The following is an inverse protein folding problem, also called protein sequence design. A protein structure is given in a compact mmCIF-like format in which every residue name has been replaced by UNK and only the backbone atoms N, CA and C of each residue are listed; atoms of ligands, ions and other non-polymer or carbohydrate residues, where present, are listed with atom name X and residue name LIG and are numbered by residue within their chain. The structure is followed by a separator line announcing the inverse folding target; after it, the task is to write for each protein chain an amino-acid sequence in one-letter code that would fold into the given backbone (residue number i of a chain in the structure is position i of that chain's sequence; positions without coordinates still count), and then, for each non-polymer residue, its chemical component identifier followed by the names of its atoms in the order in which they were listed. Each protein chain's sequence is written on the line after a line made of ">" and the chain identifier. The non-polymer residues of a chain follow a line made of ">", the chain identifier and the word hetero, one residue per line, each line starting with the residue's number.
data_IF_716918688021
#
_entry.id   IF_716918688021
#
_cell.length_a   1.000
_cell.length_b   1.000
_cell.length_c   1.000
_cell.angle_alpha   90.00
_cell.angle_beta   90.00
_cell.angle_gamma   90.00
#
_symmetry.space_group_name_H-M   'P 1'
#
loop_
_entity.id
_entity.type
_entity.pdbx_description
1 polymer ?
#
# COMPACT_ATOMS: atom_id res chain seq x y z
N UNK A 1 -53.67 30.67 -57.54
CA UNK A 1 -54.13 30.01 -56.35
C UNK A 1 -52.65 28.99 -55.51
N UNK A 2 -52.51 29.44 -54.68
CA UNK A 2 -51.55 29.04 -53.98
C UNK A 2 -52.07 27.72 -52.84
N UNK A 3 -51.25 26.91 -53.23
CA UNK A 3 -51.65 25.24 -52.12
C UNK A 3 -50.90 25.79 -50.90
N UNK A 4 -51.12 25.50 -49.80
CA UNK A 4 -50.41 25.52 -48.16
C UNK A 4 -50.36 24.38 -48.02
N UNK A 5 -48.58 24.25 -47.95
CA UNK A 5 -48.10 23.27 -47.10
C UNK A 5 -48.63 22.82 -46.01
N UNK A 6 -48.85 21.27 -45.54
CA UNK A 6 -49.09 21.41 -43.99
C UNK A 6 -47.13 20.98 -43.77
N UNK A 7 -47.50 22.01 -41.94
CA UNK A 7 -46.19 21.77 -41.62
C UNK A 7 -46.25 20.26 -41.19
N UNK A 8 -44.98 19.54 -41.02
CA UNK A 8 -44.86 18.30 -40.22
C UNK A 8 -44.72 18.09 -39.15
N UNK A 9 -44.99 18.25 -37.62
CA UNK A 9 -44.94 18.41 -36.87
C UNK A 9 -44.30 16.85 -35.70
N UNK A 10 -42.84 16.95 -36.21
CA UNK A 10 -41.85 15.65 -35.48
C UNK A 10 -42.38 15.50 -34.06
N UNK A 11 -42.76 15.19 -33.38
CA UNK A 11 -42.95 14.42 -32.17
C UNK A 11 -41.57 14.05 -31.60
N UNK A 12 -40.92 14.75 -31.22
CA UNK A 12 -39.35 13.77 -30.45
C UNK A 12 -40.06 13.69 -29.10
N UNK A 13 -40.03 12.55 -28.74
CA UNK A 13 -40.11 11.67 -27.92
C UNK A 13 -38.98 11.77 -26.70
N UNK A 14 -38.77 12.76 -25.64
CA UNK A 14 -37.55 13.13 -25.30
C UNK A 14 -36.46 11.67 -24.55
N UNK A 15 -36.07 11.16 -25.22
CA UNK A 15 -34.79 10.18 -24.52
C UNK A 15 -34.48 10.52 -22.94
N UNK A 16 -35.13 9.57 -22.52
CA UNK A 16 -34.19 9.36 -20.65
C UNK A 16 -32.82 9.85 -20.90
N UNK A 17 -32.43 10.88 -20.37
CA UNK A 17 -30.78 11.18 -20.17
C UNK A 17 -30.41 10.27 -19.25
N UNK A 18 -29.13 9.52 -19.47
CA UNK A 18 -29.14 8.60 -18.21
C UNK A 18 -28.64 9.30 -16.95
N UNK A 19 -29.76 9.41 -15.85
CA UNK A 19 -29.00 9.91 -15.04
C UNK A 19 -27.72 9.41 -13.99
N UNK A 20 -26.75 10.43 -14.26
CA UNK A 20 -25.51 9.89 -13.43
C UNK A 20 -26.06 9.35 -12.09
N UNK A 21 -25.76 8.45 -11.91
CA UNK A 21 -26.00 7.65 -10.70
C UNK A 21 -25.17 8.55 -9.81
N UNK A 22 -25.83 9.09 -8.43
CA UNK A 22 -25.33 9.17 -7.19
C UNK A 22 -23.85 9.15 -6.80
N UNK A 23 -23.14 9.88 -6.97
CA UNK A 23 -21.61 9.66 -6.76
C UNK A 23 -21.67 8.85 -5.56
N UNK A 24 -21.16 7.47 -4.94
CA UNK A 24 -21.09 6.62 -4.08
C UNK A 24 -20.54 7.90 -3.36
N UNK A 25 -21.62 7.48 -1.59
CA UNK A 25 -20.89 9.04 -0.67
C UNK A 25 -19.67 8.41 -0.42
N UNK A 26 -18.67 8.98 -1.03
CA UNK A 26 -17.27 8.25 -0.32
C UNK A 26 -16.87 8.03 1.21
N UNK A 27 -16.68 7.17 1.47
CA UNK A 27 -16.30 6.88 3.31
C UNK A 27 -15.14 7.17 3.58
N UNK A 28 -14.38 7.64 2.51
CA UNK A 28 -12.91 7.96 2.68
C UNK A 28 -13.07 9.53 3.42
N UNK A 29 -12.29 9.48 4.48
CA UNK A 29 -12.18 10.87 4.74
C UNK A 29 -10.42 10.94 4.09
N UNK A 30 -10.59 12.56 3.85
CA UNK A 30 -9.12 13.34 3.22
C UNK A 30 -8.81 13.56 4.82
N UNK A 31 -7.76 12.89 4.83
CA UNK A 31 -6.90 12.91 5.89
C UNK A 31 -5.55 13.84 5.79
N UNK A 32 -4.93 15.04 6.15
CA UNK A 32 -4.69 16.14 5.96
C UNK A 32 -3.38 15.52 6.90
N UNK A 33 -2.18 14.77 6.45
CA UNK A 33 -1.25 14.75 7.35
C UNK A 33 0.34 15.68 7.07
N UNK A 34 0.95 15.92 8.09
CA UNK A 34 1.82 16.44 8.19
C UNK A 34 3.36 15.80 7.45
N UNK A 35 3.88 15.91 6.40
CA UNK A 35 4.90 14.73 6.07
C UNK A 35 6.15 15.22 5.43
N UNK A 36 7.27 15.12 5.27
CA UNK A 36 8.33 15.48 4.45
C UNK A 36 7.85 14.48 3.24
N UNK A 37 7.68 15.99 2.12
CA UNK A 37 7.41 15.69 0.32
C UNK A 37 9.13 15.74 -0.01
N UNK A 38 8.87 14.66 -0.82
CA UNK A 38 10.50 14.66 -2.18
C UNK A 38 9.93 15.09 -3.34
N UNK A 39 10.65 16.34 -3.54
CA UNK A 39 10.53 16.77 -4.29
C UNK A 39 11.63 16.36 -5.90
N UNK A 40 12.50 16.16 -5.34
CA UNK A 40 13.71 15.16 -6.23
C UNK A 40 14.38 13.67 -5.48
N UNK A 41 14.86 12.99 -6.68
CA UNK A 41 15.47 11.87 -5.82
C UNK A 41 16.01 11.29 -6.97
N UNK A 42 17.08 11.60 -6.59
CA UNK A 42 18.21 11.57 -7.57
C UNK A 42 19.19 10.14 -6.91
N UNK A 43 19.77 9.10 -7.31
CA UNK A 43 21.01 8.18 -7.50
C UNK A 43 22.10 8.36 -8.42
N UNK A 44 23.42 7.85 -8.02
CA UNK A 44 24.26 8.18 -8.53
C UNK A 44 25.55 7.47 -8.01
N UNK A 45 26.57 6.40 -9.58
CA UNK A 45 27.60 6.20 -8.91
C UNK A 45 28.83 7.61 -9.46
N UNK A 46 29.98 7.88 -8.85
CA UNK A 46 31.19 8.55 -9.26
C UNK A 46 32.05 8.06 -8.96
N UNK A 47 32.99 8.02 -9.74
CA UNK A 47 34.24 7.44 -9.62
C UNK A 47 35.39 7.98 -9.80
N UNK A 48 36.28 8.33 -8.60
CA UNK A 48 37.19 9.40 -8.45
C UNK A 48 38.29 8.78 -8.44
N UNK A 49 39.71 8.89 -9.41
CA UNK A 49 41.28 7.82 -9.85
C UNK A 49 42.30 9.01 -8.86
N UNK A 50 43.03 9.00 -7.95
CA UNK A 50 44.01 10.06 -7.68
C UNK A 50 45.22 9.24 -7.30
N UNK A 51 46.33 9.99 -7.09
CA UNK A 51 47.95 9.30 -6.55
C UNK A 51 47.68 9.95 -5.40
N UNK A 52 47.85 9.15 -4.57
CA UNK A 52 48.39 9.10 -2.90
C UNK A 52 50.00 9.24 -3.04
N UNK A 53 50.32 10.03 -2.26
CA UNK A 53 51.96 9.76 -2.22
C UNK A 53 51.95 9.08 -0.98
N UNK A 54 52.82 8.05 -0.70
CA UNK A 54 53.04 7.47 -0.06
C UNK A 54 54.43 8.01 1.39
N UNK A 55 53.35 7.99 2.76
CA UNK A 55 54.46 8.65 3.86
C UNK A 55 56.20 7.88 3.53
N UNK A 56 56.66 9.05 4.22
CA UNK A 56 58.25 9.33 3.94
C UNK A 56 58.85 7.25 4.55
N UNK A 57 58.09 7.30 5.95
CA UNK A 57 58.03 6.02 6.35
C UNK A 57 57.98 4.74 5.76
N UNK A 58 56.67 4.71 5.25
CA UNK A 58 56.34 3.43 4.25
C UNK A 58 56.87 3.68 2.98
N UNK A 59 57.16 4.69 2.74
CA UNK A 59 57.87 4.41 1.14
C UNK A 59 59.46 4.51 1.41
N UNK A 60 60.27 4.35 2.25
CA UNK A 60 61.68 3.72 2.71
C UNK A 60 61.43 2.30 2.66
N UNK A 61 60.20 1.64 3.39
CA UNK A 61 59.91 0.10 3.14
C UNK A 61 59.67 -0.57 2.01
N UNK A 62 58.47 0.00 1.33
CA UNK A 62 58.94 0.52 0.11
C UNK A 62 59.64 0.37 -0.69
N UNK A 63 61.04 0.69 -0.73
CA UNK A 63 61.88 1.07 -2.14
C UNK A 63 63.19 -0.06 -1.72
N UNK A 64 62.73 -0.22 -0.34
CA UNK A 64 63.97 -0.96 0.13
C UNK A 64 63.05 -2.90 -0.43
N UNK A 65 61.84 -2.92 0.00
CA UNK A 65 61.63 -3.99 -0.94
C UNK A 65 61.54 -4.63 -2.46
N UNK A 66 61.09 -3.19 -2.93
CA UNK A 66 61.43 -3.05 -4.80
C UNK A 66 62.80 -3.52 -5.01
N UNK A 67 64.19 -3.16 -4.26
CA UNK A 67 65.13 -3.26 -4.47
C UNK A 67 65.35 -4.66 -3.96
N UNK A 68 64.84 -5.50 -2.99
CA UNK A 68 65.38 -6.83 -3.02
C UNK A 68 64.16 -7.85 -4.03
N UNK A 69 63.74 -7.41 -4.83
CA UNK A 69 62.54 -7.82 -6.11
C UNK A 69 61.83 -8.86 -5.58
N UNK A 70 61.12 -8.68 -4.35
CA UNK A 70 60.03 -8.50 -3.69
C UNK A 70 59.12 -8.54 -4.12
N UNK A 71 57.71 -9.06 -4.59
CA UNK A 71 56.03 -7.96 -5.05
C UNK A 71 55.50 -7.87 -4.50
N UNK A 72 55.50 -6.37 -4.53
CA UNK A 72 54.56 -5.27 -3.87
C UNK A 72 52.70 -5.40 -4.35
N UNK A 73 52.06 -5.94 -2.99
CA UNK A 73 50.45 -5.90 -3.12
C UNK A 73 49.83 -5.08 -2.60
N UNK A 74 48.85 -4.04 -2.66
CA UNK A 74 48.01 -3.30 -2.15
C UNK A 74 46.81 -3.22 -1.60
N UNK A 75 46.48 -3.37 -0.82
CA UNK A 75 44.70 -3.24 -0.17
C UNK A 75 44.54 -1.66 -0.02
N UNK A 76 43.07 -1.79 -0.22
CA UNK A 76 42.84 -0.49 -0.11
C UNK A 76 40.91 -0.85 0.82
N UNK A 77 40.90 -0.46 2.00
CA UNK A 77 39.88 -0.59 2.59
C UNK A 77 39.04 0.41 3.67
N UNK A 78 37.70 0.45 3.72
CA UNK A 78 37.33 1.68 3.80
C UNK A 78 36.90 1.58 5.99
N UNK A 79 37.63 2.89 6.06
CA UNK A 79 37.12 2.64 7.85
C UNK A 79 36.38 3.22 7.73
N UNK A 80 35.19 2.63 9.32
CA UNK A 80 34.35 2.93 8.95
C UNK A 80 33.49 4.37 10.51
N UNK A 81 35.13 5.01 10.86
CA UNK A 81 35.10 6.05 11.09
C UNK A 81 36.48 6.81 11.32
N UNK A 82 36.02 8.50 10.39
CA UNK A 82 34.50 9.31 10.41
C UNK A 82 34.26 8.39 9.33
N UNK A 83 32.65 8.46 9.04
CA UNK A 83 31.83 8.04 7.91
C UNK A 83 31.78 8.89 7.02
N UNK A 84 31.71 8.54 5.81
CA UNK A 84 31.69 9.35 4.52
C UNK A 84 30.89 10.71 4.37
N UNK A 85 31.66 11.64 3.65
CA UNK A 85 31.04 13.35 3.90
C UNK A 85 30.25 13.27 2.95
N UNK A 86 29.29 14.18 2.64
CA UNK A 86 28.64 14.80 1.76
C UNK A 86 28.10 16.03 1.87
N UNK A 87 28.63 17.03 1.52
CA UNK A 87 28.36 18.53 1.76
C UNK A 87 27.97 19.25 0.37
N UNK A 88 26.78 20.61 0.71
CA UNK A 88 26.42 21.03 -0.39
C UNK A 88 27.49 22.41 -0.47
N UNK A 89 28.05 22.81 -1.77
CA UNK A 89 29.00 24.04 -1.68
C UNK A 89 28.78 25.41 -1.88
N UNK A 90 27.93 24.44 -3.12
CA UNK A 90 27.06 25.82 -3.42
C UNK A 90 25.96 25.30 -4.83
N UNK A 91 24.87 26.31 -5.10
CA UNK A 91 23.34 25.95 -5.67
C UNK A 91 23.53 27.31 -6.41
N UNK A 92 23.39 27.24 -7.98
CA UNK A 92 23.16 28.15 -8.92
C UNK A 92 21.39 27.70 -9.48
N UNK A 93 21.01 28.54 -9.92
CA UNK A 93 20.19 28.53 -10.45
C UNK A 93 19.83 28.58 -11.94
N UNK A 94 19.60 27.39 -12.51
CA UNK A 94 19.78 27.78 -14.32
C UNK A 94 17.86 27.48 -14.59
N UNK A 95 17.86 27.75 -15.83
CA UNK A 95 16.96 27.53 -16.86
C UNK A 95 17.30 26.36 -17.76
N UNK A 96 16.75 24.69 -17.45
CA UNK A 96 16.96 23.80 -18.59
C UNK A 96 15.92 23.08 -19.45
N UNK A 97 16.56 23.11 -20.88
CA UNK A 97 15.71 22.59 -21.13
C UNK A 97 15.23 21.26 -20.89
N UNK A 98 14.66 20.11 -20.87
CA UNK A 98 14.61 19.22 -20.40
C UNK A 98 12.74 18.15 -21.31
N UNK A 99 13.07 17.37 -22.34
CA UNK A 99 11.88 16.99 -23.20
C UNK A 99 11.17 18.39 -23.70
N UNK A 100 11.57 19.33 -24.09
CA UNK A 100 11.18 20.32 -25.05
C UNK A 100 10.95 21.52 -24.24
N UNK A 101 10.50 20.88 -22.50
CA UNK A 101 10.29 21.94 -21.73
C UNK A 101 11.07 22.71 -20.71
N UNK A 102 10.86 23.79 -20.80
CA UNK A 102 12.03 24.99 -19.68
C UNK A 102 11.81 24.92 -18.87
N UNK A 103 12.55 24.15 -17.78
CA UNK A 103 11.99 24.06 -15.82
C UNK A 103 13.48 24.62 -15.64
N UNK A 104 13.08 25.26 -14.10
CA UNK A 104 14.18 26.22 -13.40
C UNK A 104 14.87 25.35 -12.13
N UNK A 105 15.90 24.82 -12.34
CA UNK A 105 16.74 23.88 -11.81
C UNK A 105 17.75 23.98 -10.44
N UNK A 106 18.22 23.60 -9.83
CA UNK A 106 19.50 23.83 -9.25
C UNK A 106 20.20 23.10 -9.51
N UNK A 107 21.67 23.89 -10.18
CA UNK A 107 22.72 23.30 -10.17
C UNK A 107 23.68 23.08 -8.98
N UNK A 108 23.75 22.18 -8.21
CA UNK A 108 24.32 21.90 -7.04
C UNK A 108 25.53 21.64 -7.18
N UNK A 109 26.46 21.72 -6.73
CA UNK A 109 28.17 21.05 -6.34
C UNK A 109 27.90 20.89 -5.02
N UNK A 110 28.24 19.49 -4.76
CA UNK A 110 28.47 18.63 -3.64
C UNK A 110 30.54 18.63 -3.70
N UNK A 111 30.73 18.41 -2.39
CA UNK A 111 31.88 17.76 -2.39
C UNK A 111 31.42 16.81 -1.39
N UNK A 112 32.64 15.49 -2.03
CA UNK A 112 32.45 14.24 -1.37
C UNK A 112 34.22 14.12 -0.85
N UNK A 113 33.78 13.46 0.55
CA UNK A 113 35.29 13.19 1.32
C UNK A 113 34.55 11.98 1.76
N UNK A 114 36.05 10.65 1.45
CA UNK A 114 35.90 9.35 2.13
C UNK A 114 36.99 9.20 2.62
N UNK A 115 37.05 8.69 3.79
CA UNK A 115 38.48 8.42 4.54
C UNK A 115 38.54 7.03 3.92
N UNK A 116 40.12 6.29 3.84
CA UNK A 116 40.05 4.94 3.30
C UNK A 116 42.01 4.53 4.17
N UNK A 117 41.80 3.54 4.12
CA UNK A 117 42.84 2.55 5.23
C UNK A 117 43.91 2.05 3.72
N UNK A 118 45.02 2.58 3.07
CA UNK A 118 45.51 1.95 2.34
C UNK A 118 46.72 0.78 2.82
N UNK A 119 46.50 -0.50 2.89
CA UNK A 119 47.96 -1.52 3.13
C UNK A 119 48.65 -2.04 2.11
N UNK A 120 49.86 -1.75 2.53
CA UNK A 120 51.16 -2.23 1.40
C UNK A 120 51.77 -3.82 1.87
N UNK A 121 51.95 -4.42 1.07
CA UNK A 121 52.28 -5.70 1.61
C UNK A 121 53.49 -6.21 0.39
N UNK A 122 54.95 -6.98 0.41
CA UNK A 122 55.73 -7.46 0.14
C UNK A 122 55.56 -9.26 0.40
N UNK A 123 55.52 -9.61 -0.65
CA UNK A 123 55.05 -11.34 -0.97
C UNK A 123 54.44 -11.50 -0.20
N UNK A 124 53.16 -10.83 0.08
CA UNK A 124 52.00 -10.89 1.35
C UNK A 124 52.11 -11.01 2.54
N UNK A 125 53.31 -10.16 2.90
CA UNK A 125 53.80 -9.81 4.21
C UNK A 125 53.28 -8.26 4.60
N UNK A 126 52.99 -7.66 5.74
CA UNK A 126 52.66 -6.95 5.74
C UNK A 126 54.00 -5.21 6.06
N UNK A 127 54.20 -4.49 5.07
CA UNK A 127 55.47 -3.81 4.96
C UNK A 127 54.41 -2.67 5.42
N UNK A 128 53.28 -1.72 5.56
CA UNK A 128 52.84 -0.43 6.32
C UNK A 128 51.58 -0.58 5.98
N UNK A 129 50.86 0.24 6.99
CA UNK A 129 49.70 1.08 6.76
C UNK A 129 49.49 2.35 7.00
N UNK A 130 48.74 3.12 5.94
CA UNK A 130 48.28 4.57 6.53
C UNK A 130 47.04 4.76 6.35
N UNK A 131 46.36 6.11 6.80
CA UNK A 131 45.35 6.58 6.48
C UNK A 131 45.44 7.61 5.39
N UNK A 132 44.48 7.70 4.44
CA UNK A 132 44.15 9.25 3.43
C UNK A 132 42.63 9.84 3.47
N UNK A 133 42.73 10.87 3.06
CA UNK A 133 41.18 11.06 2.96
C UNK A 133 41.48 11.35 1.53
N UNK A 134 39.83 10.90 0.20
CA UNK A 134 39.95 11.15 -0.91
C UNK A 134 38.72 12.55 -0.80
N UNK A 135 38.79 13.67 -1.48
CA UNK A 135 37.95 14.41 -1.70
C UNK A 135 37.72 14.41 -3.05
N UNK A 136 36.41 14.92 -3.74
CA UNK A 136 36.07 15.15 -5.20
C UNK A 136 34.63 16.05 -4.78
N UNK A 137 34.82 16.52 -6.10
CA UNK A 137 33.45 17.74 -6.06
C UNK A 137 32.36 17.34 -6.99
N UNK A 138 31.23 17.28 -7.45
CA UNK A 138 30.85 17.02 -8.62
C UNK A 138 29.30 17.55 -8.56
N UNK A 139 29.13 18.31 -10.13
CA UNK A 139 27.73 18.78 -9.99
C UNK A 139 26.59 18.14 -10.18
N UNK A 140 25.76 18.17 -9.56
CA UNK A 140 24.08 17.41 -10.10
C UNK A 140 22.85 18.54 -10.07
N UNK A 141 22.26 18.16 -10.71
CA UNK A 141 21.08 18.77 -11.25
C UNK A 141 19.84 18.35 -10.85
N UNK A 142 19.48 19.40 -10.31
CA UNK A 142 18.34 19.08 -8.96
C UNK A 142 17.01 20.20 -9.18
N UNK A 143 15.62 19.31 -9.31
CA UNK A 143 14.59 19.76 -8.63
C UNK A 143 14.21 20.60 -7.38
N UNK A 144 14.59 21.75 -7.64
CA UNK A 144 14.96 22.90 -6.05
C UNK A 144 14.58 24.28 -6.46
N UNK A 145 12.83 24.07 -6.47
CA UNK A 145 11.79 24.89 -6.36
C UNK A 145 12.12 26.29 -5.57
N UNK A 146 12.60 27.20 -5.71
CA UNK A 146 12.22 28.82 -4.44
C UNK A 146 10.50 28.11 -3.35
N UNK A 147 10.89 28.49 -2.22
CA UNK A 147 12.00 28.73 -1.65
C UNK A 147 13.12 27.77 -1.46
N UNK A 148 13.35 26.50 -1.28
CA UNK A 148 13.71 25.55 -1.12
C UNK A 148 15.42 25.83 -1.21
N UNK A 149 16.43 25.40 -0.44
CA UNK A 149 17.64 25.71 -0.66
C UNK A 149 18.46 24.64 0.06
N UNK A 150 19.64 24.89 0.39
CA UNK A 150 20.51 23.95 1.09
C UNK A 150 19.79 22.94 2.28
N UNK A 151 19.30 23.77 3.09
CA UNK A 151 18.64 23.19 4.26
C UNK A 151 17.59 21.91 3.66
N UNK A 152 17.12 22.24 2.86
CA UNK A 152 16.42 21.05 1.74
C UNK A 152 17.07 19.88 1.47
N UNK A 153 18.18 19.89 1.34
CA UNK A 153 18.72 18.76 0.86
C UNK A 153 19.39 17.71 1.57
N UNK A 154 19.08 16.67 1.68
CA UNK A 154 19.37 15.56 1.73
C UNK A 154 20.73 14.73 0.83
N UNK A 155 21.92 14.58 1.54
CA UNK A 155 22.59 13.95 1.00
C UNK A 155 23.18 12.66 2.08
N UNK A 156 23.03 11.35 1.32
CA UNK A 156 23.50 10.32 1.84
C UNK A 156 24.59 9.61 0.77
N UNK A 157 25.68 8.95 1.47
CA UNK A 157 26.50 8.05 0.63
C UNK A 157 26.00 6.58 1.04
N UNK A 158 25.56 5.57 0.47
CA UNK A 158 24.87 4.69 0.63
C UNK A 158 25.76 3.60 0.30
N UNK A 159 26.85 3.66 -0.40
CA UNK A 159 27.96 2.44 -0.69
C UNK A 159 29.58 3.21 -1.11
N UNK A 160 29.96 3.00 -0.44
CA UNK A 160 31.68 3.44 -0.96
C UNK A 160 32.57 2.14 -1.49
N UNK A 161 33.46 2.16 -2.80
CA UNK A 161 34.03 0.92 -2.74
C UNK A 161 35.46 1.34 -3.26
N UNK A 162 36.56 1.62 -2.77
CA UNK A 162 38.57 1.45 -2.69
C UNK A 162 38.59 0.05 -3.82
N UNK A 163 39.52 0.46 -4.91
CA UNK A 163 39.92 0.10 -5.42
C UNK A 163 41.60 0.38 -5.70
N UNK A 164 42.87 -0.37 -5.66
CA UNK A 164 43.81 0.10 -6.08
C UNK A 164 43.89 0.17 -7.32
N UNK A 165 44.30 0.85 -8.31
CA UNK A 165 44.75 0.77 -9.69
C UNK A 165 46.15 -0.07 -9.71
N UNK A 166 46.58 -1.27 -9.91
CA UNK A 166 47.86 -1.49 -10.35
C UNK A 166 48.53 -2.70 -9.17
N UNK A 167 50.02 -2.52 -9.65
CA UNK A 167 50.93 -3.36 -8.55
C UNK A 167 52.05 -2.51 -8.77
N UNK A 168 52.08 -1.40 -9.24
CA UNK A 168 53.32 -0.69 -9.95
C UNK A 168 53.10 0.75 -8.94
N UNK A 169 54.34 0.82 -8.52
CA UNK A 169 54.63 2.29 -7.36
C UNK A 169 55.11 2.97 -8.40
N UNK A 170 54.14 4.10 -9.26
CA UNK A 170 54.85 4.86 -9.90
C UNK A 170 55.53 6.65 -9.00
N UNK A 171 56.75 6.36 -9.04
CA UNK A 171 57.45 7.09 -8.20
C UNK A 171 57.22 7.53 -6.70
N UNK A 172 56.80 6.35 -6.34
CA UNK A 172 56.52 6.25 -4.49
C UNK A 172 54.54 6.90 -4.14
N UNK A 173 54.17 6.71 -5.12
CA UNK A 173 52.61 7.12 -5.47
C UNK A 173 51.84 5.96 -5.60
N UNK A 174 50.42 5.31 -4.75
CA UNK A 174 49.53 4.38 -5.00
C UNK A 174 48.24 5.23 -5.61
N UNK A 175 47.78 5.08 -7.02
CA UNK A 175 46.98 5.01 -7.55
C UNK A 175 45.55 4.28 -6.99
N UNK A 176 44.56 4.93 -6.58
CA UNK A 176 43.62 4.79 -6.02
C UNK A 176 41.79 4.66 -6.70
N UNK A 177 41.47 4.64 -7.30
CA UNK A 177 39.90 4.24 -8.17
C UNK A 177 38.96 4.22 -6.92
N UNK A 178 38.49 5.82 -6.39
CA UNK A 178 37.56 5.07 -5.20
C UNK A 178 35.85 5.66 -6.09
N UNK A 179 34.80 4.45 -5.37
CA UNK A 179 33.92 4.90 -5.98
C UNK A 179 32.69 5.09 -4.81
N UNK A 180 31.58 6.00 -5.19
CA UNK A 180 30.44 6.35 -4.23
C UNK A 180 29.53 5.85 -4.86
N UNK A 181 28.28 5.68 -4.19
CA UNK A 181 27.15 5.25 -4.18
C UNK A 181 26.29 6.58 -3.55
N UNK A 182 25.65 7.29 -3.95
CA UNK A 182 25.10 8.84 -3.33
C UNK A 182 23.49 8.58 -3.84
N UNK A 183 23.08 8.80 -2.48
CA UNK A 183 21.51 9.24 -2.86
C UNK A 183 21.22 10.97 -2.30
N UNK A 184 20.65 11.58 -2.73
CA UNK A 184 20.06 12.94 -3.16
C UNK A 184 18.73 13.15 -2.97
N UNK A 185 18.10 13.38 -2.03
CA UNK A 185 16.94 14.23 -1.62
C UNK A 185 16.52 15.66 -1.71
N UNK A 186 15.54 16.05 -2.00
CA UNK A 186 15.26 17.21 -1.85
C UNK A 186 13.84 17.26 -1.46
N UNK A 187 13.67 17.52 0.00
CA UNK A 187 12.28 16.87 0.61
C UNK A 187 12.17 18.77 1.50
N UNK A 188 10.92 18.79 1.82
CA UNK A 188 10.20 20.19 2.82
C UNK A 188 8.94 19.40 3.21
N UNK A 189 8.85 20.11 4.36
CA UNK A 189 7.92 19.35 5.02
C UNK A 189 6.43 20.80 4.67
N UNK A 190 5.51 19.57 4.25
CA UNK A 190 4.10 19.79 3.78
C UNK A 190 2.95 19.30 4.31
N UNK A 191 1.33 19.83 4.18
CA UNK A 191 0.52 19.56 4.38
C UNK A 191 0.04 18.60 3.50
N UNK A 192 -0.46 17.37 3.32
CA UNK A 192 -1.11 16.33 2.27
C UNK A 192 -2.01 16.06 2.35
N UNK A 193 -3.15 15.91 1.77
CA UNK A 193 -4.06 14.84 1.58
C UNK A 193 -3.80 13.82 0.68
N UNK A 194 -3.81 12.60 1.10
CA UNK A 194 -2.59 11.40 0.23
C UNK A 194 -3.89 10.70 0.06
N UNK A 195 -3.15 9.49 -1.07
CA UNK A 195 -3.85 8.63 -1.84
C UNK A 195 -2.21 8.19 -2.25
N UNK A 196 -1.91 6.84 -1.82
CA UNK A 196 -0.49 6.67 -1.87
C UNK A 196 0.02 5.50 -2.29
N UNK A 197 1.58 5.56 -2.78
CA UNK A 197 2.07 4.85 -3.38
C UNK A 197 3.29 4.70 -3.14
N UNK A 198 4.07 3.39 -3.64
CA UNK A 198 5.97 3.83 -3.27
C UNK A 198 6.40 4.65 -4.33
N UNK A 199 6.97 5.34 -4.50
CA UNK A 199 8.51 5.89 -5.01
C UNK A 199 9.47 5.29 -5.67
N UNK A 200 9.78 5.32 -6.74
CA UNK A 200 11.36 5.00 -6.91
C UNK A 200 11.84 6.27 -7.33
N UNK A 201 13.81 5.95 -6.99
CA UNK A 201 14.48 7.48 -7.42
C UNK A 201 14.64 7.34 -9.03
N UNK A 202 14.77 8.14 -9.35
CA UNK A 202 15.35 8.83 -10.70
C UNK A 202 17.21 8.22 -11.01
N UNK A 203 17.10 7.64 -11.92
CA UNK A 203 18.99 7.72 -13.00
C UNK A 203 19.44 9.09 -12.71
N UNK A 204 20.23 9.40 -12.76
CA UNK A 204 21.35 11.11 -12.43
C UNK A 204 21.49 10.86 -14.50
N UNK A 205 20.16 11.00 -15.37
CA UNK A 205 20.34 11.57 -16.61
C UNK A 205 20.05 12.53 -17.49
N UNK A 206 20.08 13.99 -16.50
CA UNK A 206 20.05 14.83 -16.88
C UNK A 206 21.69 15.55 -17.19
N UNK A 207 21.74 16.28 -18.55
CA UNK A 207 23.26 16.25 -18.67
C UNK A 207 23.80 17.07 -18.02
N UNK A 208 25.26 16.95 -17.27
CA UNK A 208 25.79 18.14 -16.94
C UNK A 208 27.44 17.80 -17.74
N UNK A 209 28.31 18.69 -18.41
CA UNK A 209 29.22 18.45 -19.37
C UNK A 209 30.19 17.94 -18.50
N UNK A 210 30.19 16.44 -17.84
CA UNK A 210 31.20 15.83 -17.60
C UNK A 210 30.85 14.44 -17.51
N UNK A 211 31.81 13.19 -17.71
CA UNK A 211 31.38 11.75 -18.46
C UNK A 211 30.59 10.89 -17.28
N UNK A 212 29.56 10.69 -17.86
CA UNK A 212 28.85 9.59 -16.93
C UNK A 212 29.92 7.79 -16.41
N UNK A 213 29.66 7.47 -15.28
CA UNK A 213 30.90 6.49 -14.87
C UNK A 213 29.63 5.47 -15.53
N UNK A 214 30.06 4.24 -15.60
CA UNK A 214 29.71 2.92 -15.95
C UNK A 214 29.30 1.90 -14.90
N UNK A 215 29.32 2.43 -13.67
CA UNK A 215 29.13 2.19 -12.58
C UNK A 215 27.47 1.84 -12.15
N UNK A 216 26.67 0.84 -11.56
CA UNK A 216 25.40 0.86 -10.78
C UNK A 216 25.62 0.55 -9.52
N UNK A 217 25.04 1.57 -8.93
CA UNK A 217 24.27 1.11 -7.79
C UNK A 217 23.48 -0.38 -6.93
N UNK A 218 23.49 -0.53 -6.03
CA UNK A 218 22.60 -1.32 -4.85
C UNK A 218 21.61 -0.78 -6.03
N UNK A 219 20.29 -1.65 -6.01
CA UNK A 219 19.00 -1.33 -6.12
C UNK A 219 18.23 -0.71 -4.85
N UNK A 220 17.75 0.00 -4.59
CA UNK A 220 16.86 0.31 -3.49
C UNK A 220 15.48 -0.49 -3.00
N UNK A 221 15.79 -1.55 -2.24
CA UNK A 221 14.74 -2.38 -1.69
C UNK A 221 13.89 -1.72 -0.23
N UNK A 222 12.40 -1.86 -0.39
CA UNK A 222 11.75 -1.08 0.47
C UNK A 222 11.85 -2.55 1.39
N UNK A 223 11.45 -2.17 2.47
CA UNK A 223 11.53 -3.11 4.13
C UNK A 223 9.89 -4.02 3.25
N UNK A 224 9.81 -5.30 2.73
CA UNK A 224 8.28 -5.69 3.22
C UNK A 224 7.39 -5.45 3.76
N UNK A 225 6.34 -4.62 3.94
CA UNK A 225 5.08 -4.63 4.06
C UNK A 225 4.67 -5.84 4.79
N UNK A 226 4.13 -6.00 6.27
CA UNK A 226 3.37 -7.62 6.70
C UNK A 226 1.85 -7.50 6.69
N UNK A 227 1.55 -7.72 5.37
CA UNK A 227 0.11 -7.68 5.91
C UNK A 227 -0.84 -8.62 6.48
N UNK A 228 0.24 -9.54 7.16
CA UNK A 228 -0.84 -10.43 8.22
C UNK A 228 -1.20 -10.14 9.56
N UNK A 229 -0.30 -8.18 9.87
CA UNK A 229 -0.07 -7.99 10.89
C UNK A 229 -0.94 -6.70 10.77
N UNK A 230 -0.26 -5.46 9.52
CA UNK A 230 -0.97 -4.61 9.31
C UNK A 230 -0.43 -4.09 7.98
N UNK A 231 -1.53 -3.30 7.04
CA UNK A 231 -2.88 -3.14 7.98
C UNK A 231 -3.48 -4.15 8.00
N UNK A 232 -5.01 -4.43 8.51
CA UNK A 232 -5.76 -5.70 8.98
C UNK A 232 -6.35 -5.23 7.36
N UNK A 233 -7.28 -6.85 6.89
CA UNK A 233 -7.55 -6.53 5.92
C UNK A 233 -9.26 -5.74 6.20
N UNK A 234 -9.31 -4.88 5.52
CA UNK A 234 -10.98 -4.37 5.69
C UNK A 234 -11.35 -4.89 4.84
N UNK A 235 -12.64 -4.82 5.38
CA UNK A 235 -14.46 -5.81 4.57
C UNK A 235 -14.73 -4.79 3.31
N UNK A 236 -15.27 -5.54 2.51
CA UNK A 236 -15.40 -4.87 1.10
C UNK A 236 -17.10 -4.14 0.60
N UNK A 237 -17.74 -5.01 2.30
CA UNK A 237 -19.16 -3.90 2.40
C UNK A 237 -19.41 -4.31 4.31
N UNK A 238 -20.18 -3.72 4.63
CA UNK A 238 -20.75 -3.60 6.09
C UNK A 238 -22.35 -3.99 5.93
N UNK A 239 -22.63 -4.50 6.78
CA UNK A 239 -24.41 -4.24 7.06
C UNK A 239 -24.59 -4.08 8.97
N UNK A 240 -25.74 -3.51 9.28
CA UNK A 240 -26.63 -3.40 10.23
C UNK A 240 -27.94 -3.04 10.28
N UNK A 241 -28.51 -4.37 11.24
CA UNK A 241 -29.59 -4.96 11.14
C UNK A 241 -30.23 -4.63 12.32
N UNK A 242 -31.62 -4.58 12.25
CA UNK A 242 -31.93 -4.28 13.52
C UNK A 242 -34.01 -4.72 13.62
N UNK A 243 -33.85 -5.71 13.40
CA UNK A 243 -35.16 -6.38 12.92
C UNK A 243 -36.16 -6.76 13.50
N UNK A 244 -36.98 -6.88 13.70
CA UNK A 244 -38.53 -7.38 14.48
C UNK A 244 -39.68 -7.88 14.17
N UNK A 245 -39.98 -9.12 12.95
CA UNK A 245 -41.00 -9.04 12.07
C UNK A 245 -41.35 -10.18 12.69
N UNK A 246 -43.02 -10.24 12.55
CA UNK A 246 -43.93 -10.92 13.04
C UNK A 246 -44.72 -11.78 11.79
N UNK A 247 -45.04 -13.21 12.29
CA UNK A 247 -45.61 -13.84 11.12
C UNK A 247 -44.82 -14.35 9.89
N UNK A 248 -44.13 -14.43 9.62
CA UNK A 248 -43.00 -15.44 8.77
C UNK A 248 -42.70 -16.57 9.16
N UNK A 249 -43.16 -17.26 7.90
CA UNK A 249 -43.45 -18.44 7.50
C UNK A 249 -41.56 -18.91 7.33
N UNK A 250 -41.29 -19.73 8.15
CA UNK A 250 -39.79 -20.30 8.32
C UNK A 250 -40.16 -22.26 8.07
N UNK A 251 -39.16 -22.86 7.27
CA UNK A 251 -38.85 -24.44 7.72
C UNK A 251 -38.14 -24.69 8.74
N UNK A 252 -38.12 -25.79 9.35
CA UNK A 252 -37.37 -26.03 10.67
C UNK A 252 -37.45 -28.25 10.54
N UNK A 253 -36.37 -28.33 11.05
CA UNK A 253 -36.47 -29.76 11.63
C UNK A 253 -36.06 -30.57 10.28
N UNK A 254 -36.17 -32.12 11.12
CA UNK A 254 -35.66 -32.90 9.75
C UNK A 254 -36.92 -34.38 9.75
N UNK A 255 -38.17 -34.16 9.04
CA UNK A 255 -37.45 -33.22 8.07
C UNK A 255 -37.92 -32.04 7.97
N UNK A 256 -37.98 -30.99 7.30
CA UNK A 256 -38.65 -29.58 6.99
C UNK A 256 -39.88 -29.33 7.11
N UNK A 257 -40.24 -28.96 8.15
CA UNK A 257 -41.63 -28.76 8.61
C UNK A 257 -42.18 -27.30 8.22
N UNK A 258 -42.94 -26.53 7.62
CA UNK A 258 -43.53 -25.02 7.51
C UNK A 258 -44.10 -25.04 9.47
N UNK A 259 -43.31 -23.91 10.01
CA UNK A 259 -44.17 -22.80 11.16
C UNK A 259 -43.97 -21.58 10.45
N UNK A 260 -44.60 -20.66 11.59
CA UNK A 260 -45.22 -19.22 11.58
C UNK A 260 -44.91 -18.80 12.79
N UNK A 261 -43.94 -17.44 12.37
CA UNK A 261 -43.42 -17.33 14.19
C UNK A 261 -43.27 -16.02 13.92
N UNK A 262 -42.64 -15.22 14.62
CA UNK A 262 -41.99 -14.13 14.73
C UNK A 262 -40.35 -14.25 15.03
N UNK A 263 -40.09 -13.12 13.83
CA UNK A 263 -38.27 -13.06 13.57
C UNK A 263 -37.55 -11.38 14.91
N UNK A 264 -36.76 -12.15 15.01
CA UNK A 264 -35.41 -10.97 15.72
C UNK A 264 -34.22 -11.16 15.05
N UNK A 265 -33.90 -10.65 14.39
CA UNK A 265 -32.82 -10.06 13.94
C UNK A 265 -31.65 -8.76 13.90
N UNK A 266 -30.61 -8.86 15.11
CA UNK A 266 -29.57 -7.95 15.45
C UNK A 266 -28.11 -8.04 14.76
N UNK A 267 -27.93 -7.56 14.22
CA UNK A 267 -26.56 -7.78 13.35
C UNK A 267 -25.88 -6.61 13.35
N UNK A 268 -24.42 -6.60 13.44
CA UNK A 268 -23.50 -5.55 13.33
C UNK A 268 -22.45 -6.49 12.44
N UNK A 269 -22.51 -6.67 10.98
CA UNK A 269 -21.21 -7.02 10.25
C UNK A 269 -20.21 -6.08 9.50
N UNK A 270 -19.20 -6.61 9.68
CA UNK A 270 -17.98 -5.61 9.61
C UNK A 270 -18.18 -4.31 10.03
N UNK A 271 -18.73 -3.75 11.19
CA UNK A 271 -19.12 -2.11 11.74
C UNK A 271 -17.69 -1.50 11.47
N UNK A 272 -18.18 -0.49 10.32
CA UNK A 272 -16.62 0.59 10.09
C UNK A 272 -15.48 -0.03 9.43
N UNK A 273 -15.86 -1.59 8.41
CA UNK A 273 -15.21 -1.82 7.83
C UNK A 273 -14.16 -3.01 8.25
N UNK A 274 -14.55 -3.13 9.51
CA UNK A 274 -13.80 -4.12 10.64
C UNK A 274 -14.13 -5.47 10.88
N UNK A 275 -13.60 -6.74 10.41
CA UNK A 275 -14.31 -7.86 10.16
C UNK A 275 -13.38 -8.43 11.72
N UNK A 276 -13.40 -7.31 12.48
CA UNK A 276 -13.06 -8.26 13.96
C UNK A 276 -14.00 -8.06 14.55
N UNK A 277 -14.97 -6.95 14.23
CA UNK A 277 -15.80 -6.58 15.08
C UNK A 277 -17.13 -6.91 14.72
N UNK A 278 -17.18 -8.21 13.80
CA UNK A 278 -18.73 -8.64 13.15
C UNK A 278 -19.44 -9.64 14.71
N UNK A 279 -21.07 -8.98 14.66
CA UNK A 279 -21.56 -9.47 15.45
C UNK A 279 -22.80 -9.65 15.10
N UNK A 280 -23.77 -11.13 15.01
CA UNK A 280 -24.88 -10.81 15.27
C UNK A 280 -25.87 -11.95 15.73
N UNK A 281 -27.32 -11.92 16.24
CA UNK A 281 -28.47 -12.57 17.28
C UNK A 281 -29.38 -12.75 16.24
N UNK A 282 -29.47 -14.10 16.63
CA UNK A 282 -31.07 -14.34 15.59
C UNK A 282 -31.98 -15.13 16.26
N UNK A 283 -32.97 -14.55 17.23
CA UNK A 283 -34.37 -15.59 17.55
C UNK A 283 -35.46 -15.52 16.37
N UNK A 284 -35.88 -16.86 16.78
CA UNK A 284 -37.25 -17.09 16.12
C UNK A 284 -37.93 -17.43 17.12
N UNK A 285 -38.86 -16.33 17.50
CA UNK A 285 -40.27 -17.00 18.56
C UNK A 285 -41.52 -18.03 17.60
N UNK A 286 -41.59 -18.99 17.99
CA UNK A 286 -43.08 -19.86 17.63
C UNK A 286 -44.19 -19.26 17.94
N UNK A 287 -45.23 -18.78 17.21
CA UNK A 287 -46.38 -18.21 17.37
C UNK A 287 -47.60 -19.42 17.81
N UNK A 288 -47.58 -20.16 16.90
CA UNK A 288 -48.36 -20.93 17.02
C UNK A 288 -48.60 -22.57 17.24
N UNK A 289 -48.18 -22.48 19.07
CA UNK A 289 -48.11 -24.15 19.82
C UNK A 289 -49.13 -24.64 19.74
N UNK A 290 -50.06 -25.24 18.77
CA UNK A 290 -51.16 -26.36 18.49
C UNK A 290 -50.46 -26.35 17.67
N UNK A 291 -49.42 -26.55 16.97
CA UNK A 291 -49.43 -27.50 15.70
C UNK A 291 -48.64 -28.49 16.15
N UNK A 292 -48.17 -29.34 15.47
CA UNK A 292 -47.62 -31.06 15.74
C UNK A 292 -46.30 -30.85 16.05
N UNK A 293 -45.47 -29.75 15.97
CA UNK A 293 -43.75 -29.43 16.79
C UNK A 293 -43.98 -29.14 18.02
N UNK A 294 -45.13 -28.43 18.66
CA UNK A 294 -45.06 -27.76 19.57
C UNK A 294 -44.33 -26.64 19.61
N UNK A 295 -43.80 -25.78 20.76
CA UNK A 295 -42.67 -24.75 20.74
C UNK A 295 -41.13 -25.15 20.21
N UNK A 296 -41.03 -24.47 18.92
CA UNK A 296 -39.69 -24.53 18.28
C UNK A 296 -38.65 -23.38 18.42
N UNK A 297 -39.46 -22.20 19.35
CA UNK A 297 -39.13 -21.25 19.60
C UNK A 297 -36.99 -21.06 19.85
N UNK A 298 -36.26 -20.73 19.78
CA UNK A 298 -35.08 -20.80 19.71
C UNK A 298 -34.46 -19.40 19.66
N UNK A 299 -32.90 -19.57 20.37
CA UNK A 299 -31.62 -18.54 19.79
C UNK A 299 -30.70 -18.59 19.25
N UNK A 300 -29.96 -18.37 18.14
CA UNK A 300 -29.27 -18.84 17.80
C UNK A 300 -27.83 -17.35 17.63
N UNK A 301 -26.45 -18.09 18.21
CA UNK A 301 -25.62 -17.41 18.26
C UNK A 301 -24.52 -17.38 17.56
N UNK A 302 -23.78 -16.88 16.48
CA UNK A 302 -22.92 -17.16 15.84
C UNK A 302 -21.48 -17.23 16.52
N UNK A 303 -20.74 -18.49 16.75
CA UNK A 303 -19.29 -18.73 16.94
C UNK A 303 -18.03 -18.17 15.79
N UNK A 304 -18.20 -18.05 15.27
CA UNK A 304 -17.55 -17.41 13.83
C UNK A 304 -18.39 -16.85 12.92
N UNK A 305 -17.55 -15.62 12.39
CA UNK A 305 -18.25 -14.72 11.22
C UNK A 305 -17.30 -14.97 9.98
N UNK A 306 -17.15 -14.86 8.95
CA UNK A 306 -16.48 -14.56 7.45
C UNK A 306 -16.71 -13.34 7.02
N UNK A 307 -15.53 -13.09 6.23
CA UNK A 307 -15.48 -11.97 5.77
C UNK A 307 -16.85 -11.72 4.83
N UNK A 308 -17.51 -10.91 4.92
CA UNK A 308 -18.61 -10.36 4.16
C UNK A 308 -18.26 -10.40 2.50
N UNK A 309 -19.04 -11.04 2.00
CA UNK A 309 -18.95 -10.95 0.46
C UNK A 309 -19.57 -10.45 -0.21
N UNK A 310 -19.75 -9.14 -1.16
CA UNK A 310 -20.87 -8.14 -1.37
C UNK A 310 -21.43 -9.17 -2.66
N UNK A 311 -22.58 -8.77 -3.13
CA UNK A 311 -23.82 -9.03 -3.59
C UNK A 311 -24.16 -7.93 -4.64
N UNK A 312 -24.37 -8.06 -5.27
CA UNK A 312 -25.28 -6.81 -6.39
C UNK A 312 -26.81 -7.66 -7.05
N UNK A 313 -26.76 -8.98 -7.11
CA UNK A 313 -27.94 -10.24 -7.10
C UNK A 313 -28.37 -10.82 -6.45
N UNK A 314 -29.75 -11.21 -6.52
CA UNK A 314 -29.58 -12.40 -6.09
C UNK A 314 -31.13 -12.90 -6.88
N UNK A 315 -31.23 -14.22 -7.00
CA UNK A 315 -31.74 -15.21 -7.71
C UNK A 315 -33.29 -14.70 -7.76
N UNK A 316 -33.93 -14.04 -9.11
CA UNK A 316 -34.72 -13.29 -9.35
C UNK A 316 -35.50 -11.55 -8.33
N UNK A 317 -34.25 -10.91 -7.85
CA UNK A 317 -34.59 -9.93 -7.36
C UNK A 317 -33.27 -8.69 -7.40
N UNK A 318 -33.36 -7.80 -7.97
CA UNK A 318 -32.24 -6.92 -8.16
C UNK A 318 -31.96 -5.87 -7.21
N UNK A 319 -30.77 -5.40 -6.87
CA UNK A 319 -30.15 -5.25 -5.45
C UNK A 319 -29.93 -3.85 -5.66
N UNK A 320 -29.84 -3.63 -4.60
CA UNK A 320 -29.11 -1.87 -4.46
C UNK A 320 -27.87 -2.21 -4.27
N UNK A 321 -27.56 -2.78 -3.11
CA UNK A 321 -26.29 -3.86 -2.02
C UNK A 321 -26.36 -4.92 -1.59
N UNK A 322 -25.77 -5.85 -1.05
CA UNK A 322 -25.81 -7.12 -0.38
C UNK A 322 -24.72 -7.81 0.33
N UNK A 323 -24.31 -8.54 1.60
CA UNK A 323 -23.77 -9.11 1.36
C UNK A 323 -24.13 -10.76 2.36
N UNK A 324 -23.02 -11.63 1.94
CA UNK A 324 -23.25 -12.90 2.46
C UNK A 324 -22.06 -13.31 3.64
N UNK A 325 -22.44 -13.64 4.54
CA UNK A 325 -21.65 -14.10 5.47
C UNK A 325 -21.74 -15.33 6.08
N UNK A 326 -20.86 -16.15 6.47
CA UNK A 326 -20.69 -17.88 7.04
C UNK A 326 -20.37 -17.88 7.97
N UNK A 327 -20.56 -19.12 8.81
CA UNK A 327 -20.00 -19.89 9.81
C UNK A 327 -20.51 -20.46 10.64
N UNK A 328 -19.64 -20.77 11.90
CA UNK A 328 -20.41 -21.84 13.00
C UNK A 328 -21.25 -20.75 14.03
N UNK A 329 -22.49 -21.69 14.78
CA UNK A 329 -22.97 -21.05 15.72
C UNK A 329 -23.13 -22.00 16.60
N UNK A 330 -24.33 -21.41 17.66
CA UNK A 330 -24.75 -22.49 18.78
C UNK A 330 -26.52 -21.51 18.66
N UNK A 331 -27.07 -22.99 18.32
CA UNK A 331 -28.81 -23.26 18.19
C UNK A 331 -29.11 -23.15 19.64
N UNK A 332 -29.43 -22.60 20.37
CA UNK A 332 -30.22 -23.15 21.83
C UNK A 332 -31.94 -23.24 21.79
N UNK A 333 -32.51 -24.00 21.51
CA UNK A 333 -34.05 -24.39 22.20
C UNK A 333 -34.50 -23.76 23.00
N UNK A 334 -35.48 -22.73 23.14
CA UNK A 334 -35.76 -22.15 24.30
C UNK A 334 -36.61 -22.63 25.67
N UNK A 335 -37.67 -23.74 25.22
CA UNK A 335 -38.12 -24.58 25.95
C UNK A 335 -37.53 -25.83 26.77
N UNK A 336 -36.27 -26.43 25.52
CA UNK A 336 -35.69 -27.40 26.56
C UNK A 336 -34.55 -27.12 26.94
N UNK A 337 -33.77 -26.10 26.99
CA UNK A 337 -32.02 -25.87 26.57
C UNK A 337 -31.63 -26.41 26.15
N UNK A 338 -31.82 -27.13 24.98
CA UNK A 338 -31.09 -27.81 24.04
C UNK A 338 -30.29 -27.48 23.54
N UNK A 339 -28.44 -27.44 22.84
CA UNK A 339 -27.70 -26.94 22.05
C UNK A 339 -27.77 -27.82 21.24
N UNK A 340 -26.77 -26.96 20.02
CA UNK A 340 -26.83 -28.05 18.76
C UNK A 340 -25.79 -26.36 18.05
N UNK A 341 -24.93 -27.42 17.40
CA UNK A 341 -23.52 -26.57 16.88
C UNK A 341 -24.09 -26.63 15.19
N UNK A 342 -24.86 -25.41 14.87
CA UNK A 342 -24.93 -25.57 13.21
C UNK A 342 -23.88 -24.32 12.40
N UNK A 343 -23.59 -25.11 10.88
CA UNK A 343 -23.08 -23.77 10.32
C UNK A 343 -24.51 -23.63 9.51
N UNK A 344 -24.10 -21.85 9.73
CA UNK A 344 -24.97 -20.85 8.65
C UNK A 344 -24.41 -20.10 7.36
N UNK A 345 -26.00 -19.79 6.64
CA UNK A 345 -25.20 -18.53 5.85
C UNK A 345 -26.51 -17.68 6.02
N UNK A 346 -25.66 -16.43 6.03
CA UNK A 346 -26.32 -15.45 6.22
C UNK A 346 -26.76 -14.16 5.26
N UNK A 347 -27.63 -13.94 4.37
CA UNK A 347 -27.34 -12.92 3.43
C UNK A 347 -28.44 -11.99 3.62
N UNK A 348 -28.14 -10.89 3.57
CA UNK A 348 -28.49 -9.52 3.84
C UNK A 348 -28.36 -8.77 2.91
N UNK A 349 -29.30 -8.05 2.10
CA UNK A 349 -29.70 -7.77 0.94
C UNK A 349 -30.98 -6.36 0.88
N UNK A 350 -30.35 -5.13 0.64
CA UNK A 350 -30.76 -3.94 -0.01
C UNK A 350 -31.66 -4.06 -1.57
N UNK A 351 -33.19 -3.93 -1.39
CA UNK A 351 -33.45 -4.13 -2.99
C UNK A 351 -34.01 -3.09 -3.60
N UNK A 352 -33.90 -1.90 -3.19
CA UNK A 352 -34.15 -0.67 -3.62
C UNK A 352 -34.39 0.39 -2.33
N UNK A 353 -34.25 1.83 -2.72
CA UNK A 353 -34.66 2.73 -1.56
C UNK A 353 -36.22 2.83 -1.50
N UNK A 354 -36.66 2.59 -0.29
CA UNK A 354 -37.94 2.42 0.40
C UNK A 354 -38.20 1.37 0.04
N UNK A 355 -38.12 0.35 -0.51
CA UNK A 355 -38.75 -0.75 -0.62
C UNK A 355 -38.02 -1.90 0.40
N UNK A 356 -39.09 -3.11 0.88
CA UNK A 356 -38.93 -3.60 1.62
C UNK A 356 -37.20 -4.75 1.71
N UNK A 357 -36.79 -5.02 2.17
CA UNK A 357 -35.39 -5.30 2.26
C UNK A 357 -35.77 -7.08 2.82
N UNK A 358 -34.34 -7.62 2.48
CA UNK A 358 -34.45 -9.09 1.92
C UNK A 358 -33.12 -9.35 3.64
N UNK A 359 -33.55 -10.42 4.41
CA UNK A 359 -32.73 -11.69 5.31
C UNK A 359 -32.95 -13.30 4.94
N UNK A 360 -31.88 -13.84 4.12
CA UNK A 360 -31.89 -15.02 4.39
C UNK A 360 -31.06 -15.62 5.40
N UNK A 361 -31.22 -16.63 6.21
CA UNK A 361 -30.92 -17.55 6.95
C UNK A 361 -30.97 -19.15 6.92
N UNK A 362 -29.95 -19.85 6.47
CA UNK A 362 -30.00 -21.13 6.48
C UNK A 362 -29.16 -22.05 7.47
N UNK A 363 -29.62 -22.71 8.67
CA UNK A 363 -28.80 -23.15 9.34
C UNK A 363 -28.66 -25.06 8.79
N UNK A 364 -27.59 -25.67 8.39
CA UNK A 364 -27.11 -26.80 8.06
C UNK A 364 -26.64 -27.51 9.54
N UNK A 365 -26.88 -29.11 9.75
CA UNK A 365 -26.22 -29.98 10.42
C UNK A 365 -24.75 -30.12 10.07
N UNK A 366 -23.62 -31.11 11.16
CA UNK A 366 -22.67 -31.63 10.80
C UNK A 366 -22.41 -32.04 9.27
N UNK A 367 -23.63 -32.54 9.16
CA UNK A 367 -23.47 -33.36 7.68
C UNK A 367 -23.69 -32.48 6.78
N UNK A 368 -24.24 -31.41 6.76
CA UNK A 368 -24.79 -30.50 5.67
C UNK A 368 -26.26 -30.48 5.58
N UNK A 369 -26.72 -31.16 6.43
CA UNK A 369 -28.23 -30.96 6.68
C UNK A 369 -29.25 -30.13 6.68
N UNK A 370 -30.30 -29.66 5.79
CA UNK A 370 -30.45 -27.78 5.63
C UNK A 370 -31.28 -28.53 6.99
N UNK A 371 -31.61 -27.91 8.33
CA UNK A 371 -32.36 -27.80 9.67
C UNK A 371 -33.26 -26.73 9.77
N UNK A 372 -32.58 -25.70 9.21
CA UNK A 372 -33.72 -24.24 9.33
C UNK A 372 -33.59 -23.48 7.92
N UNK A 373 -34.28 -22.76 7.33
CA UNK A 373 -34.21 -21.98 6.61
C UNK A 373 -35.58 -21.10 7.20
N UNK A 374 -35.00 -19.56 7.00
CA UNK A 374 -36.26 -18.75 6.62
C UNK A 374 -35.34 -17.56 5.23
N UNK A 375 -36.39 -16.98 4.82
CA UNK A 375 -36.25 -16.21 3.63
C UNK A 375 -37.37 -14.99 3.86
N UNK A 376 -36.96 -14.33 4.49
CA UNK A 376 -37.79 -12.73 4.55
C UNK A 376 -37.82 -11.33 3.46
N UNK A 377 -38.52 -11.13 2.35
CA UNK A 377 -38.61 -10.64 2.06
C UNK A 377 -39.82 -8.80 1.91
N UNK A 378 -40.09 -8.69 3.27
CA UNK A 378 -40.66 -8.10 3.92
C UNK A 378 -40.03 -6.75 4.86
N UNK A 379 -38.77 -7.01 4.97
CA UNK A 379 -37.93 -6.53 5.95
C UNK A 379 -37.85 -5.16 5.73
N UNK A 380 -38.73 -3.85 6.99
CA UNK A 380 -38.77 -2.24 6.44
C UNK A 380 -37.41 -1.71 6.19
N UNK A 381 -37.23 -0.89 4.68
CA UNK A 381 -36.00 -0.52 4.66
C UNK A 381 -35.07 0.26 5.85
N UNK A 382 -35.46 0.53 7.08
CA UNK A 382 -34.97 1.50 7.58
C UNK A 382 -34.51 0.72 8.94
N UNK A 383 -35.03 -0.97 8.77
CA UNK A 383 -34.24 -1.85 9.77
C UNK A 383 -33.16 -2.85 8.90
N UNK A 384 -32.85 -2.75 7.98
CA UNK A 384 -31.73 -3.11 7.30
C UNK A 384 -30.71 -2.37 6.40
N UNK A 385 -29.58 -2.30 7.17
CA UNK A 385 -28.65 -0.86 5.83
C UNK A 385 -27.40 -1.84 5.87
N UNK A 386 -27.41 -2.09 4.58
CA UNK A 386 -26.04 -2.60 3.63
C UNK A 386 -25.29 -1.84 2.87
N UNK A 387 -23.71 -1.65 3.00
CA UNK A 387 -23.29 -0.44 2.79
C UNK A 387 -21.91 -1.02 1.67
N UNK A 388 -21.39 -0.49 1.03
CA UNK A 388 -20.10 -0.40 0.50
C UNK A 388 -18.89 0.07 1.59
N UNK A 389 -17.59 -0.92 0.94
CA UNK A 389 -16.46 -0.23 1.87
C UNK A 389 -15.80 -0.20 1.28
N UNK A 390 -15.72 1.53 0.78
CA UNK A 390 -14.60 1.71 -0.39
C UNK A 390 -13.47 1.25 -0.26
N UNK A 391 -12.54 0.30 -1.10
CA UNK A 391 -11.39 0.45 -1.25
C UNK A 391 -10.96 1.43 -2.24
N UNK A 392 -9.22 0.84 -2.15
CA UNK A 392 -8.64 2.20 -3.67
C UNK A 392 -8.90 1.49 -4.83
N UNK A 393 -9.50 0.34 -4.68
CA UNK A 393 -9.71 -0.50 -5.80
C UNK A 393 -10.73 0.17 -6.55
N UNK A 394 -11.38 0.97 -5.82
CA UNK A 394 -13.09 1.12 -6.35
C UNK A 394 -13.06 2.51 -6.25
N UNK A 395 -12.00 3.65 -6.21
CA UNK A 395 -11.45 5.21 -6.97
C UNK A 395 -11.60 4.90 -7.99
N UNK A 396 -12.50 5.55 -8.88
CA UNK A 396 -11.89 5.48 -10.34
C UNK A 396 -11.25 7.06 -10.40
N UNK A 397 -10.25 6.63 -11.01
CA UNK A 397 -9.22 7.77 -11.16
C UNK A 397 -9.62 8.56 -12.40
N UNK A 398 -10.16 9.08 -12.29
CA UNK A 398 -10.74 10.61 -13.64
C UNK A 398 -9.47 10.77 -13.39
N UNK A 399 -8.78 10.70 -14.35
CA UNK A 399 -7.88 12.04 -15.03
C UNK A 399 -8.38 13.09 -15.71
N UNK A 400 -7.92 14.13 -15.00
CA UNK A 400 -8.11 15.58 -15.92
C UNK A 400 -7.86 15.68 -16.92
#
# INVERSE_FOLDING_TARGET
>A
MKHPVKPIMGRQLPTPTPTATPPIPNNLQEECIRVQKVYDWVVLANSYRNKIALPDDCRALVDAAIRAGQEITISCVEPVSPGPTCNVVSIRRENITVNGTTVRVGVVRFVFGATVVVRIFADGTPLCEFTTTVQFDQEVVLCLPEPLDEDNIVCRISALECNPTGNVLLGGMVQLDVIVCVEIQVEAEVKLEVLAKFCSPRPNNIPVPSPTPSFRCPPITFPPQCPPIFPVRNCDCQASVNALIPNVSISIGIPLELAVGTIQLIADICPSCDPSSSSFTFNFFDTVLTDLLGDQSFNFSPTSISSPTCITVLPGIELLTGLVVTGTGVRTFTATGTQEILTYSLTLAETGLGLPDVIILTLTDTNGVLVFSANITIVPDEQLLVRDCVTFQDIVITTP
#
